data_IF_005632280086
#
_entry.id   IF_005632280086
#
_cell.length_a   1.000
_cell.length_b   1.000
_cell.length_c   1.000
_cell.angle_alpha   90.00
_cell.angle_beta   90.00
_cell.angle_gamma   90.00
#
_symmetry.space_group_name_H-M   'P 1'
#
loop_
_entity.id
_entity.type
_entity.pdbx_description
1 polymer ?
#
# COMPACT_ATOMS: atom_id res chain seq x y z
N UNK A 1 2.43 1.58 -17.87
CA UNK A 1 2.50 2.24 -16.46
C UNK A 1 1.31 2.12 -15.67
N UNK A 2 0.31 1.81 -16.86
CA UNK A 2 -1.12 1.74 -15.61
C UNK A 2 -1.54 0.26 -14.52
N UNK A 3 -0.67 -1.29 -14.84
CA UNK A 3 -1.13 -1.75 -14.22
C UNK A 3 -1.57 -1.92 -12.91
N UNK A 4 -0.30 -1.44 -12.55
CA UNK A 4 0.32 -1.06 -10.37
C UNK A 4 -0.94 -0.19 -10.00
N UNK A 5 -1.59 1.17 -10.62
CA UNK A 5 -1.90 2.03 -10.06
C UNK A 5 -3.66 1.51 -10.24
N UNK A 6 -3.40 1.05 -11.07
CA UNK A 6 -4.95 0.04 -11.91
C UNK A 6 -5.13 -1.37 -10.43
N UNK A 7 -4.33 -1.64 -10.16
CA UNK A 7 -4.25 -2.92 -9.45
C UNK A 7 -4.54 -2.80 -8.33
N UNK A 8 -4.15 -1.35 -7.44
CA UNK A 8 -4.21 -0.92 -6.21
C UNK A 8 -5.76 -0.41 -6.04
N UNK A 9 -6.32 0.34 -6.65
CA UNK A 9 -7.69 1.04 -6.50
C UNK A 9 -8.74 -0.31 -7.02
N UNK A 10 -7.99 -1.37 -7.62
CA UNK A 10 -9.61 -2.37 -7.85
C UNK A 10 -9.86 -3.01 -6.85
N UNK A 11 -9.14 -3.18 -5.81
CA UNK A 11 -9.54 -4.22 -4.08
C UNK A 11 -10.16 -2.94 -3.46
N UNK A 12 -9.50 -1.85 -3.49
CA UNK A 12 -10.51 -0.94 -2.52
C UNK A 12 -12.46 -1.09 -3.63
N UNK A 13 -12.24 -0.39 -4.92
CA UNK A 13 -13.54 -0.80 -5.42
C UNK A 13 -13.99 -1.74 -5.53
N UNK A 14 -13.49 -2.82 -5.27
CA UNK A 14 -14.33 -4.03 -5.21
C UNK A 14 -14.99 -4.45 -4.15
N UNK A 15 -14.48 -3.86 -2.98
CA UNK A 15 -15.54 -3.25 -1.52
C UNK A 15 -16.73 -2.68 -1.68
N UNK A 16 -16.43 -1.34 -2.66
CA UNK A 16 -17.62 -0.97 -2.78
C UNK A 16 -18.58 -0.85 -4.22
N UNK A 17 -18.23 -2.09 -5.52
CA UNK A 17 -19.54 -2.28 -6.30
C UNK A 17 -18.82 -3.50 -6.08
N UNK A 18 -19.19 -4.22 -8.00
CA UNK A 18 -19.40 -4.96 -8.28
C UNK A 18 -18.14 -5.98 -8.33
N UNK A 19 -18.17 -7.10 -7.22
CA UNK A 19 -16.86 -7.30 -7.10
C UNK A 19 -16.18 -8.38 -8.19
N UNK A 20 -16.58 -9.17 -8.76
CA UNK A 20 -15.95 -10.02 -9.37
C UNK A 20 -15.36 -9.44 -10.76
N UNK A 21 -15.65 -8.06 -11.56
CA UNK A 21 -14.40 -7.31 -12.13
C UNK A 21 -13.73 -6.48 -12.08
N UNK A 22 -13.41 -6.41 -10.60
CA UNK A 22 -12.29 -5.36 -9.63
C UNK A 22 -11.62 -6.57 -9.68
N UNK A 23 -11.78 -7.22 -8.96
CA UNK A 23 -11.29 -8.98 -8.72
C UNK A 23 -10.56 -9.18 -9.72
N UNK A 24 -11.53 -9.14 -11.04
CA UNK A 24 -10.24 -10.12 -12.28
C UNK A 24 -9.68 -8.89 -12.64
N UNK A 25 -9.77 -7.69 -12.49
CA UNK A 25 -8.33 -7.37 -13.33
C UNK A 25 -7.63 -7.04 -12.04
N UNK A 26 -7.97 -7.13 -10.57
CA UNK A 26 -6.61 -7.13 -9.71
C UNK A 26 -5.47 -8.52 -10.03
N UNK A 27 -6.38 -9.17 -10.02
CA UNK A 27 -5.73 -10.52 -10.14
C UNK A 27 -4.58 -10.70 -11.48
N UNK A 28 -5.35 -9.87 -12.67
CA UNK A 28 -4.38 -9.46 -14.06
C UNK A 28 -3.17 -8.32 -13.62
N UNK A 29 -3.28 -7.92 -12.89
CA UNK A 29 -2.67 -6.78 -12.52
C UNK A 29 -0.98 -7.07 -11.88
N UNK A 30 -1.83 -8.69 -10.81
CA UNK A 30 -0.65 -9.40 -10.25
C UNK A 30 0.20 -10.36 -10.99
N UNK A 31 -0.32 -10.60 -11.93
CA UNK A 31 -0.27 -11.34 -12.91
C UNK A 31 0.65 -11.07 -13.75
N UNK A 32 0.51 -9.88 -14.69
CA UNK A 32 1.80 -8.54 -15.22
C UNK A 32 2.47 -7.98 -14.22
N UNK A 33 2.43 -8.09 -12.65
CA UNK A 33 3.56 -7.51 -12.22
C UNK A 33 4.45 -8.70 -11.81
N UNK A 34 3.87 -9.86 -11.28
CA UNK A 34 4.55 -11.08 -11.23
C UNK A 34 6.07 -11.58 -12.54
N UNK A 35 5.51 -11.35 -13.64
CA UNK A 35 6.28 -11.57 -14.79
C UNK A 35 7.40 -10.16 -14.92
N UNK A 36 6.79 -9.30 -14.51
CA UNK A 36 7.48 -7.83 -14.57
C UNK A 36 8.76 -8.61 -12.86
N UNK A 37 8.32 -8.31 -11.91
CA UNK A 37 9.16 -9.36 -10.74
C UNK A 37 10.49 -10.25 -11.16
N UNK A 38 10.02 -11.24 -12.15
CA UNK A 38 10.60 -12.15 -12.16
C UNK A 38 12.04 -11.53 -13.14
N UNK A 39 11.86 -10.62 -13.89
CA UNK A 39 12.46 -9.90 -15.12
C UNK A 39 13.42 -8.83 -14.18
N UNK A 40 13.10 -8.07 -12.93
CA UNK A 40 13.68 -7.06 -12.43
C UNK A 40 13.05 -6.98 -11.29
N UNK A 41 13.78 -7.86 -10.14
CA UNK A 41 12.94 -8.18 -9.10
C UNK A 41 13.71 -6.57 -8.18
N UNK A 42 14.37 -6.00 -8.52
CA UNK A 42 14.55 -4.67 -7.97
C UNK A 42 13.91 -3.54 -8.09
N UNK A 43 13.23 -3.70 -9.02
CA UNK A 43 12.19 -2.57 -9.69
C UNK A 43 11.02 -3.00 -9.38
N UNK A 44 10.65 -4.25 -9.61
CA UNK A 44 9.26 -4.64 -9.33
C UNK A 44 8.73 -5.39 -8.18
N UNK A 45 9.27 -5.88 -7.13
CA UNK A 45 9.14 -7.01 -6.70
C UNK A 45 8.41 -6.47 -5.10
N UNK A 46 9.01 -5.32 -4.96
CA UNK A 46 8.26 -4.15 -4.10
C UNK A 46 6.51 -4.16 -4.44
N UNK A 47 6.84 -3.09 -5.81
CA UNK A 47 4.86 -3.51 -6.39
C UNK A 47 4.17 -4.46 -6.23
N UNK A 48 4.84 -5.52 -6.52
CA UNK A 48 4.14 -6.51 -7.08
C UNK A 48 3.31 -7.53 -5.14
N UNK A 49 4.33 -7.09 -3.71
CA UNK A 49 4.33 -7.46 -2.54
C UNK A 49 3.18 -6.71 -2.12
N UNK A 50 3.42 -5.11 -2.79
CA UNK A 50 1.94 -4.01 -2.34
C UNK A 50 0.94 -4.68 -2.80
N UNK A 51 0.83 -5.36 -4.11
CA UNK A 51 -0.58 -5.36 -5.06
C UNK A 51 -1.17 -6.81 -3.86
N UNK A 52 -0.25 -7.82 -3.70
CA UNK A 52 -0.75 -8.92 -2.92
C UNK A 52 -0.71 -8.54 -1.30
N UNK A 53 -0.25 -7.99 -0.84
CA UNK A 53 -0.75 -7.04 0.43
C UNK A 53 -2.47 -6.64 0.59
N UNK A 54 -2.42 -5.69 -0.82
CA UNK A 54 -4.45 -5.27 -1.08
C UNK A 54 -5.26 -6.42 -1.16
N UNK A 55 -4.78 -7.35 -1.96
CA UNK A 55 -5.49 -8.81 -2.09
C UNK A 55 -5.24 -9.50 -1.05
N UNK A 56 -4.58 -9.43 -0.05
CA UNK A 56 -5.12 -10.37 1.21
C UNK A 56 -5.99 -9.21 2.01
N UNK A 57 -5.73 -7.92 2.05
CA UNK A 57 -6.51 -7.15 2.94
C UNK A 57 -8.12 -7.24 2.42
N UNK A 58 -8.74 -7.12 1.24
CA UNK A 58 -9.69 -7.68 0.29
C UNK A 58 -10.24 -9.24 0.47
N UNK A 59 -9.34 -9.87 0.94
CA UNK A 59 -9.80 -11.48 1.36
C UNK A 59 -9.37 -11.93 2.95
N UNK A 60 -9.39 -10.66 3.97
CA UNK A 60 -9.70 -10.55 5.25
C UNK A 60 -8.64 -11.69 5.71
N UNK A 61 -7.12 -11.72 5.18
CA UNK A 61 -6.02 -12.04 5.56
C UNK A 61 -5.35 -11.35 6.02
N UNK A 62 -5.42 -11.08 7.34
CA UNK A 62 -4.67 -10.05 8.03
C UNK A 62 -2.98 -10.32 8.33
N UNK A 63 -2.75 -11.14 8.71
CA UNK A 63 -1.77 -11.90 9.19
C UNK A 63 -0.67 -11.48 8.15
N UNK A 64 -0.74 -12.22 6.67
CA UNK A 64 -0.60 -12.31 5.17
C UNK A 64 -0.69 -10.79 4.77
N UNK A 65 -1.23 -9.67 4.79
CA UNK A 65 -1.45 -8.90 4.33
C UNK A 65 -0.33 -8.26 5.40
N UNK A 66 -0.50 -7.91 6.16
CA UNK A 66 0.42 -7.26 7.72
C UNK A 66 2.48 -7.97 6.78
N UNK A 67 2.33 -8.78 6.35
CA UNK A 67 3.51 -9.70 6.06
C UNK A 67 3.77 -8.87 4.82
N UNK A 68 2.96 -9.01 4.23
CA UNK A 68 3.29 -8.04 2.63
C UNK A 68 3.54 -7.01 2.40
N UNK A 69 2.61 -5.89 3.07
CA UNK A 69 2.83 -4.91 2.96
C UNK A 69 4.46 -4.95 3.79
N UNK A 70 5.17 -5.41 5.18
CA UNK A 70 6.48 -4.87 5.65
C UNK A 70 7.73 -5.59 4.45
N UNK A 71 7.23 -6.79 3.37
CA UNK A 71 8.22 -7.47 2.65
C UNK A 71 8.19 -6.10 1.53
N UNK A 72 6.66 -5.76 1.03
CA UNK A 72 6.71 -4.82 0.06
C UNK A 72 7.53 -3.25 0.43
N UNK A 73 7.68 -2.85 1.74
CA UNK A 73 8.92 -1.42 2.13
C UNK A 73 9.98 -2.02 2.39
N UNK A 74 10.67 -3.39 2.88
CA UNK A 74 11.73 -3.56 3.29
C UNK A 74 12.38 -3.21 1.16
N UNK A 75 11.84 -3.92 0.87
CA UNK A 75 12.36 -4.43 -0.65
C UNK A 75 11.99 -2.79 -1.24
N UNK A 76 11.53 -1.89 -1.06
CA UNK A 76 11.53 -0.46 -2.05
C UNK A 76 12.32 0.21 -1.27
N UNK A 77 12.76 0.18 0.50
CA UNK A 77 13.47 1.06 1.19
C UNK A 77 15.28 0.45 0.20
N UNK A 78 15.16 -0.92 0.53
CA UNK A 78 16.66 -1.47 -0.16
C UNK A 78 17.20 -0.67 -1.29
N UNK A 79 15.91 -0.14 -2.72
CA UNK A 79 16.77 -0.08 -3.61
C UNK A 79 16.40 1.01 -3.63
N UNK A 80 15.60 2.72 -2.89
CA UNK A 80 15.51 3.43 -2.75
C UNK A 80 14.04 4.20 -3.66
N UNK A 81 13.47 3.23 -3.29
CA UNK A 81 12.25 3.65 -3.98
C UNK A 81 11.19 4.65 -3.06
N UNK A 82 11.57 6.00 -2.75
CA UNK A 82 10.79 6.31 -1.55
C UNK A 82 9.52 7.05 -1.87
N UNK A 83 8.67 6.94 -2.37
CA UNK A 83 7.91 7.04 -2.91
C UNK A 83 6.95 5.96 -2.65
N UNK A 84 7.25 4.64 -3.25
CA UNK A 84 6.93 3.17 -3.18
C UNK A 84 6.77 3.04 -1.57
N UNK A 85 7.67 2.84 -0.92
CA UNK A 85 8.17 3.19 0.38
C UNK A 85 7.20 3.84 1.24
N UNK A 86 6.54 4.84 0.78
CA UNK A 86 5.95 5.85 1.18
C UNK A 86 4.64 5.07 1.28
N UNK A 87 4.27 5.02 -0.32
CA UNK A 87 3.06 4.64 -0.36
C UNK A 87 2.67 3.45 0.04
N UNK A 88 3.59 2.12 0.55
CA UNK A 88 3.38 1.21 1.05
C UNK A 88 3.35 1.29 2.42
N UNK A 89 4.06 2.48 3.15
CA UNK A 89 3.89 2.81 4.79
C UNK A 89 2.35 2.91 5.14
N UNK A 90 2.21 3.60 3.79
CA UNK A 90 0.61 5.10 4.21
C UNK A 90 -0.97 3.60 4.49
N UNK A 91 -0.46 2.53 2.90
CA UNK A 91 -1.86 1.74 2.90
C UNK A 91 -1.23 0.61 4.38
N UNK A 92 -0.50 0.32 4.75
CA UNK A 92 -0.31 0.11 5.86
C UNK A 92 -0.97 0.30 6.99
N UNK A 93 -0.29 1.66 7.75
CA UNK A 93 -1.04 2.52 8.13
C UNK A 93 -2.47 2.61 8.57
N UNK A 94 -3.13 2.64 6.83
CA UNK A 94 -4.82 2.66 7.13
C UNK A 94 -5.21 1.84 7.41
N UNK A 95 -4.68 0.05 7.09
CA UNK A 95 -5.23 -1.00 7.17
C UNK A 95 -4.92 -1.28 8.72
N UNK A 96 -4.14 -1.03 9.64
CA UNK A 96 -3.90 -1.36 10.47
C UNK A 96 -4.94 -0.45 11.69
N UNK A 97 -5.46 0.53 11.45
CA UNK A 97 -5.78 1.87 11.97
C UNK A 97 -6.83 0.79 11.64
N UNK A 98 -8.01 0.50 10.41
CA UNK A 98 -8.86 -0.52 10.50
C UNK A 98 -9.22 -1.79 11.28
N UNK A 99 -8.09 -2.60 11.49
CA UNK A 99 -7.97 -3.39 12.58
C UNK A 99 -7.70 -2.85 14.02
N UNK A 100 -7.58 -1.80 14.13
CA UNK A 100 -7.94 -1.60 15.46
C UNK A 100 -6.54 -1.53 16.18
N UNK A 101 -5.36 -1.27 15.52
CA UNK A 101 -3.98 -1.17 15.86
C UNK A 101 -3.77 0.33 15.46
N UNK A 102 -4.12 0.81 16.21
CA UNK A 102 -3.98 2.64 16.07
C UNK A 102 -2.47 3.29 16.08
N UNK A 103 -2.03 2.80 17.23
CA UNK A 103 -0.57 3.29 17.82
C UNK A 103 0.21 2.67 16.66
N UNK A 104 0.36 1.44 15.92
CA UNK A 104 1.17 1.19 15.27
C UNK A 104 0.63 1.76 13.70
N UNK A 105 -0.52 2.19 13.47
CA UNK A 105 -1.07 2.35 12.12
C UNK A 105 -0.24 4.16 12.13
N UNK A 106 -0.97 4.72 12.80
CA UNK A 106 -0.26 6.05 13.35
C UNK A 106 1.37 6.23 13.37
N UNK A 107 2.13 5.57 13.66
CA UNK A 107 3.63 4.86 13.51
C UNK A 107 3.50 5.22 12.07
N UNK A 108 3.03 4.13 11.12
CA UNK A 108 3.03 3.73 9.63
C UNK A 108 2.79 5.14 9.13
N UNK A 109 1.59 6.03 9.16
CA UNK A 109 1.17 6.76 8.35
C UNK A 109 2.54 8.19 8.92
N UNK A 110 2.57 8.63 10.06
CA UNK A 110 3.89 9.00 10.13
C UNK A 110 5.03 9.14 9.37
N UNK A 111 5.80 7.55 9.49
CA UNK A 111 6.87 7.61 8.42
C UNK A 111 6.25 7.59 6.87
N UNK A 112 5.22 7.54 6.60
CA UNK A 112 4.89 8.12 5.14
C UNK A 112 5.20 9.21 5.02
N UNK A 113 4.25 10.00 5.98
CA UNK A 113 4.15 11.40 5.77
C UNK A 113 5.99 12.26 5.35
N UNK A 114 6.86 11.80 6.81
CA UNK A 114 8.30 11.97 6.16
C UNK A 114 8.89 11.90 4.97
N UNK A 115 8.58 10.73 4.06
CA UNK A 115 8.91 10.06 2.71
C UNK A 115 8.26 10.96 1.98
N UNK A 116 6.89 11.29 1.84
CA UNK A 116 6.45 12.03 1.19
C UNK A 116 7.08 13.16 0.90
N UNK A 117 7.17 14.07 2.60
CA UNK A 117 8.26 15.42 2.18
C UNK A 117 9.52 15.08 1.56
N UNK A 118 10.61 13.96 2.06
CA UNK A 118 11.59 13.61 1.30
C UNK A 118 11.69 13.71 -0.06
N UNK A 119 10.82 13.00 -0.45
CA UNK A 119 10.21 13.02 -2.36
C UNK A 119 9.76 14.66 -2.81
N UNK A 120 9.41 15.56 -1.57
CA UNK A 120 8.81 16.16 -2.32
C UNK A 120 7.36 16.77 -2.98
N UNK A 121 6.37 15.05 -2.10
CA UNK A 121 5.57 15.41 -2.50
C UNK A 121 4.40 16.08 -1.39
N UNK A 122 4.45 17.15 -2.29
CA UNK A 122 3.65 18.47 -0.83
C UNK A 122 1.66 18.06 -0.67
N UNK A 123 1.26 17.56 -1.80
CA UNK A 123 0.06 17.65 -1.69
C UNK A 123 -0.04 15.65 -1.00
N UNK A 124 0.50 14.88 -0.99
CA UNK A 124 0.57 13.59 -0.32
C UNK A 124 0.75 13.86 0.71
N UNK A 125 1.97 14.76 1.44
CA UNK A 125 2.54 14.79 2.64
C UNK A 125 1.33 15.70 3.38
N UNK A 126 0.34 16.66 3.13
CA UNK A 126 -0.83 17.42 3.42
C UNK A 126 -1.45 16.20 3.73
N UNK A 127 -1.79 15.26 2.84
CA UNK A 127 -3.19 14.84 2.88
C UNK A 127 -2.68 13.85 4.16
N UNK A 128 -1.91 13.28 4.37
CA UNK A 128 -1.26 12.12 5.38
C UNK A 128 -1.38 12.72 6.64
N UNK A 129 -0.89 13.79 6.57
CA UNK A 129 -1.09 14.83 7.93
C UNK A 129 -1.87 14.88 8.77
N UNK A 130 -3.33 15.60 7.61
CA UNK A 130 -4.90 15.64 7.74
C UNK A 130 -5.16 14.45 8.40
N UNK A 131 -5.18 13.48 7.90
CA UNK A 131 -5.42 11.67 8.97
C UNK A 131 -5.00 11.31 9.93
N UNK A 132 -3.52 11.31 10.19
CA UNK A 132 -3.18 11.64 11.07
C UNK A 132 -3.74 12.80 12.75
N UNK A 133 -3.67 14.10 12.36
CA UNK A 133 -4.56 14.58 12.86
C UNK A 133 -6.05 14.14 13.51
N UNK A 134 -6.81 13.85 12.34
CA UNK A 134 -8.01 13.11 12.95
C UNK A 134 -8.02 12.06 13.52
N UNK A 135 -7.14 11.30 13.51
CA UNK A 135 -6.98 10.17 13.90
C UNK A 135 -6.47 10.48 15.82
N UNK A 136 -5.72 11.47 16.05
CA UNK A 136 -5.32 11.87 17.11
C UNK A 136 -6.07 12.19 18.06
N UNK A 137 -7.28 13.01 17.65
CA UNK A 137 -8.46 13.42 18.35
C UNK A 137 -9.82 12.31 18.38
N UNK A 138 -9.55 11.17 17.54
CA UNK A 138 -10.74 10.01 17.58
C UNK A 138 -10.60 9.42 18.52
N UNK A 139 -9.39 9.33 19.96
CA UNK A 139 -8.38 8.56 20.99
C UNK A 139 -8.88 9.64 22.22
#
# INVERSE_FOLDING_TARGET
VNAFFTGLTCFVLAKRSNPKKWVNLGNNSIKKMQKWALNSPSNCLHKLLLLKAEKAVFLGYREKAIEKFKQAIMFAQKHGFLHEEALANERLGLFLVEIEKNELGCKRLAHAMELYQKWGAQAKYLHVREQLETLSHAT
#
